data_IF_781632950554
#
_entry.id   IF_781632950554
#
_cell.length_a   1.000
_cell.length_b   1.000
_cell.length_c   1.000
_cell.angle_alpha   90.00
_cell.angle_beta   90.00
_cell.angle_gamma   90.00
#
_symmetry.space_group_name_H-M   'P 1'
#
loop_
_entity.id
_entity.type
_entity.pdbx_description
1 polymer ?
#
# COMPACT_ATOMS: atom_id res chain seq x y z
N UNK A 1 2.05 5.26 -10.58
CA UNK A 1 1.45 5.74 -9.75
C UNK A 1 2.14 6.46 -8.36
N UNK A 2 2.28 7.38 -8.22
CA UNK A 2 2.49 8.17 -6.95
C UNK A 2 2.01 8.13 -5.14
N UNK A 3 2.91 7.87 -4.57
CA UNK A 3 2.58 8.45 -2.98
C UNK A 3 1.55 9.64 -2.68
N UNK A 4 0.57 9.58 -1.89
CA UNK A 4 -0.05 10.86 -2.02
C UNK A 4 0.92 12.12 -1.01
N UNK A 5 1.67 11.28 -0.15
CA UNK A 5 2.14 11.89 0.85
C UNK A 5 3.65 12.64 0.79
N UNK A 6 4.44 12.00 -0.34
CA UNK A 6 5.95 12.29 -0.35
C UNK A 6 6.30 12.48 -2.18
N UNK A 7 4.91 12.05 -3.01
CA UNK A 7 5.32 11.86 -4.58
C UNK A 7 6.06 11.25 -5.01
N UNK A 8 6.50 10.23 -4.33
CA UNK A 8 7.49 8.79 -4.93
C UNK A 8 6.61 8.43 -5.72
N UNK A 9 7.41 7.77 -6.76
CA UNK A 9 7.01 6.60 -7.66
C UNK A 9 6.79 5.30 -7.16
N UNK A 10 5.56 4.46 -6.93
CA UNK A 10 5.49 3.78 -6.61
C UNK A 10 5.89 1.81 -7.54
N UNK A 11 7.02 1.20 -7.13
CA UNK A 11 7.22 0.23 -8.07
C UNK A 11 6.44 -0.98 -7.51
N UNK A 12 6.12 -1.54 -8.47
CA UNK A 12 4.87 -2.86 -8.39
C UNK A 12 5.79 -4.01 -8.95
N UNK A 13 6.07 -4.47 -7.93
CA UNK A 13 6.54 -6.40 -9.07
C UNK A 13 5.36 -7.00 -9.69
N UNK A 14 5.89 -7.89 -10.16
CA UNK A 14 4.63 -8.89 -11.15
C UNK A 14 4.00 -9.90 -10.07
N UNK A 15 2.75 -9.80 -10.33
CA UNK A 15 2.22 -10.55 -8.95
C UNK A 15 1.52 -9.73 -8.17
N UNK A 16 1.33 -8.79 -7.68
CA UNK A 16 0.84 -8.01 -6.74
C UNK A 16 -0.52 -8.00 -6.78
N UNK A 17 -1.26 -8.50 -5.60
CA UNK A 17 -2.45 -9.20 -5.04
C UNK A 17 -3.22 -8.22 -4.65
N UNK A 18 -4.86 -8.24 -4.42
CA UNK A 18 -5.21 -7.43 -3.35
C UNK A 18 -5.36 -7.87 -1.89
N UNK A 19 -5.18 -6.89 -1.17
CA UNK A 19 -4.78 -7.30 0.35
C UNK A 19 -3.45 -7.38 0.66
N UNK A 20 -2.17 -6.85 -0.24
CA UNK A 20 -1.21 -6.81 -0.62
C UNK A 20 -0.76 -5.67 0.45
N UNK A 21 0.40 -5.72 1.33
CA UNK A 21 0.69 -4.07 1.94
C UNK A 21 2.14 -3.70 1.14
N UNK A 22 1.91 -2.16 0.51
CA UNK A 22 2.87 -2.01 -0.11
C UNK A 22 3.67 -0.79 0.63
N UNK A 23 4.48 -0.57 1.00
CA UNK A 23 5.78 0.27 1.80
C UNK A 23 6.37 1.78 0.42
N UNK A 24 6.21 3.04 0.87
CA UNK A 24 6.55 3.59 0.12
C UNK A 24 8.01 3.49 0.35
N UNK A 25 8.90 3.83 -0.50
CA UNK A 25 10.63 3.64 -0.13
C UNK A 25 11.04 4.96 0.39
N UNK A 26 10.46 5.96 0.38
CA UNK A 26 11.12 7.30 1.01
C UNK A 26 10.26 8.06 1.93
N UNK A 27 8.43 7.75 2.15
CA UNK A 27 8.35 8.25 3.04
C UNK A 27 7.95 7.17 4.40
N UNK A 28 8.50 5.84 3.95
CA UNK A 28 8.15 4.84 4.79
C UNK A 28 6.45 4.39 5.02
N UNK A 29 5.51 5.31 4.45
CA UNK A 29 4.15 4.97 5.06
C UNK A 29 3.47 3.79 4.27
N UNK A 30 2.72 2.95 5.20
CA UNK A 30 2.11 1.81 4.31
C UNK A 30 0.97 2.09 3.94
N UNK A 31 0.58 0.98 2.67
CA UNK A 31 -0.70 1.19 1.61
C UNK A 31 -1.03 -0.32 1.24
N UNK A 32 -2.63 -0.31 1.09
CA UNK A 32 -2.93 -1.50 0.60
C UNK A 32 -3.20 -1.63 -0.62
N UNK A 33 -3.39 -2.76 -1.18
CA UNK A 33 -3.56 -2.83 -2.73
C UNK A 33 -5.20 -3.28 -2.61
N UNK A 34 -6.04 -2.14 -3.18
CA UNK A 34 -7.28 -2.37 -2.77
C UNK A 34 -7.60 -3.20 -4.37
N UNK A 35 -7.54 -3.03 -5.18
CA UNK A 35 -7.57 -3.41 -6.72
C UNK A 35 -6.34 -3.62 -7.79
N UNK A 36 -6.39 -4.83 -8.72
CA UNK A 36 -5.44 -4.89 -9.33
C UNK A 36 -6.21 -4.69 -11.13
N UNK A 37 -5.36 -3.75 -11.70
CA UNK A 37 -5.73 -3.96 -13.21
C UNK A 37 -7.00 -2.72 -13.49
N UNK A 38 -6.93 -1.20 -13.22
CA UNK A 38 -5.59 -1.02 -12.71
C UNK A 38 -5.40 -1.05 -11.16
N UNK A 39 -4.16 -0.70 -10.88
CA UNK A 39 -3.87 -1.28 -9.37
C UNK A 39 -4.30 0.36 -8.95
N UNK A 40 -4.73 -0.34 -7.56
CA UNK A 40 -5.47 1.03 -6.46
C UNK A 40 -4.86 0.63 -5.17
N UNK A 41 -4.35 2.16 -4.38
CA UNK A 41 -4.02 1.81 -3.48
C UNK A 41 -4.69 2.98 -2.28
N UNK A 42 -4.90 2.44 -0.93
CA UNK A 42 -5.53 2.99 -0.06
C UNK A 42 -4.48 3.24 0.74
N UNK A 43 -4.13 4.22 2.00
CA UNK A 43 -3.70 3.76 2.84
C UNK A 43 -4.01 2.97 4.14
N UNK A 44 -3.07 1.90 4.41
CA UNK A 44 -3.28 1.03 5.16
C UNK A 44 -3.45 1.16 6.43
N UNK A 45 -4.57 0.59 6.87
CA UNK A 45 -5.04 0.95 8.29
C UNK A 45 -3.84 0.18 9.29
N UNK A 46 -4.39 1.75 10.10
CA UNK A 46 -3.24 1.57 11.50
C UNK A 46 -3.27 0.28 12.27
N UNK A 47 -2.17 -1.01 12.44
CA UNK A 47 -2.50 -1.76 13.16
C UNK A 47 -3.27 -1.34 14.27
N UNK A 48 -4.76 -2.06 14.55
CA UNK A 48 -5.48 -1.67 16.02
C UNK A 48 -4.90 -2.72 16.91
N UNK A 49 -4.23 -2.46 17.72
CA UNK A 49 -3.77 -3.22 19.06
C UNK A 49 -4.66 -5.02 19.29
N UNK A 50 -5.31 -5.15 18.43
CA UNK A 50 -6.37 -6.15 18.58
C UNK A 50 -6.75 -7.01 16.97
N UNK A 51 -5.69 -6.87 16.68
CA UNK A 51 -5.46 -8.29 15.42
C UNK A 51 -5.55 -9.85 16.12
N UNK A 52 -6.60 -9.98 16.96
CA UNK A 52 -7.01 -11.42 17.39
C UNK A 52 -7.02 -11.23 19.25
N UNK A 53 -7.67 -10.43 19.97
CA UNK A 53 -8.26 -11.89 20.66
C UNK A 53 -9.07 -12.60 20.37
#
# INVERSE_FOLDING_TARGET
MECNDCGCEFVFHKGIETGELITCSDCAKEYEVIRINPVLLQEAPEVEEDWGE
#
